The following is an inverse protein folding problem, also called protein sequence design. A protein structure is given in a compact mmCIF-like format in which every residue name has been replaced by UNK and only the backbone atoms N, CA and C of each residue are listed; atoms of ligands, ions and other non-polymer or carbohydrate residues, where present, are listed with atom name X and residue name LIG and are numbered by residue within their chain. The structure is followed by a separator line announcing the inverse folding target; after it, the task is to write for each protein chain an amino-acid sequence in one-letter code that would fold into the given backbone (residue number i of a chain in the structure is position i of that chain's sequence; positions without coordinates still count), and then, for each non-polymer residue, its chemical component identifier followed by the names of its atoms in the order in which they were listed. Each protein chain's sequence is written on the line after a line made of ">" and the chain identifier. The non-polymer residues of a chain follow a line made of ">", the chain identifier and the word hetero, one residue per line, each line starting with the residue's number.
data_IF_888344730670
#
_entry.id   IF_888344730670
#
_cell.length_a   1.000
_cell.length_b   1.000
_cell.length_c   1.000
_cell.angle_alpha   90.00
_cell.angle_beta   90.00
_cell.angle_gamma   90.00
#
_symmetry.space_group_name_H-M   'P 1'
#
loop_
_entity.id
_entity.type
_entity.pdbx_description
1 polymer ?
#
# COMPACT_ATOMS: atom_id res chain seq x y z
N UNK A 1 5.50 -8.20 11.72
CA UNK A 1 4.24 -8.07 11.79
C UNK A 1 3.27 -8.19 11.13
N UNK A 2 1.98 -8.62 10.35
CA UNK A 2 0.97 -8.02 9.89
C UNK A 2 -0.04 -7.29 10.68
N UNK A 3 -0.82 -6.23 9.56
CA UNK A 3 -1.62 -5.53 10.52
C UNK A 3 -3.05 -6.34 10.33
N UNK A 4 -4.10 -6.00 11.77
CA UNK A 4 -4.98 -6.20 11.55
C UNK A 4 -6.18 -6.17 10.08
N UNK A 5 -6.95 -7.24 9.87
CA UNK A 5 -7.85 -6.44 8.80
C UNK A 5 -8.87 -5.54 9.16
N UNK A 6 -8.83 -5.43 10.76
CA UNK A 6 -9.76 -4.30 11.38
C UNK A 6 -9.32 -2.65 10.54
N UNK A 7 -7.78 -2.57 10.27
CA UNK A 7 -6.82 -1.72 9.73
C UNK A 7 -6.72 -1.45 8.13
N UNK A 8 -6.44 -3.21 8.11
CA UNK A 8 -5.91 -2.86 6.19
C UNK A 8 -6.37 -4.48 5.73
N UNK A 9 -7.63 -4.57 4.79
CA UNK A 9 -7.23 -5.43 3.77
C UNK A 9 -7.08 -5.88 2.99
N UNK A 10 -6.10 -6.82 2.28
CA UNK A 10 -5.16 -6.88 1.13
C UNK A 10 -6.60 -8.21 0.40
N UNK A 11 -6.27 -7.79 -0.76
CA UNK A 11 -6.51 -9.07 -2.11
C UNK A 11 -5.92 -8.82 -2.95
N UNK A 12 -5.59 -9.67 -3.97
CA UNK A 12 -4.76 -9.74 -4.99
C UNK A 12 -5.78 -10.31 -6.14
N UNK A 13 -6.22 -10.02 -7.41
CA UNK A 13 -6.65 -10.45 -7.97
C UNK A 13 -6.14 -11.13 -9.21
N UNK A 14 -6.06 -12.31 -9.53
CA UNK A 14 -5.00 -12.80 -10.23
C UNK A 14 -5.93 -12.62 -11.77
N UNK A 15 -7.23 -12.94 -11.98
CA UNK A 15 -8.09 -12.30 -13.32
C UNK A 15 -7.55 -11.21 -14.26
N UNK A 16 -7.50 -10.09 -13.17
CA UNK A 16 -6.97 -8.85 -13.45
C UNK A 16 -5.56 -8.37 -13.11
N UNK A 17 -4.99 -9.15 -12.56
CA UNK A 17 -3.61 -8.58 -12.15
C UNK A 17 -3.44 -7.36 -11.14
N UNK A 18 -4.59 -7.54 -10.19
CA UNK A 18 -4.46 -6.16 -9.56
C UNK A 18 -4.66 -6.46 -7.84
N UNK A 19 -3.43 -5.81 -7.17
CA UNK A 19 -3.90 -6.04 -5.43
C UNK A 19 -4.46 -4.87 -5.07
N UNK A 20 -5.81 -4.81 -4.49
CA UNK A 20 -6.96 -4.48 -4.33
C UNK A 20 -6.32 -4.35 -2.55
N UNK A 21 -6.06 -3.00 -1.91
CA UNK A 21 -6.14 -2.80 -0.93
C UNK A 21 -7.51 -2.09 -0.28
N UNK A 22 -7.24 -1.70 0.93
CA UNK A 22 -8.64 -1.09 1.21
C UNK A 22 -8.40 -0.93 2.95
N UNK A 23 -8.51 -0.02 3.27
CA UNK A 23 -8.52 0.93 4.87
C UNK A 23 -9.98 0.76 5.58
N UNK A 24 -10.03 -0.04 6.55
CA UNK A 24 -10.82 0.39 7.03
C UNK A 24 -11.38 1.24 8.30
N UNK A 25 -10.68 2.15 7.98
CA UNK A 25 -10.66 3.35 9.08
C UNK A 25 -9.77 4.02 9.09
N UNK A 26 -9.54 5.33 9.36
CA UNK A 26 -8.56 6.09 9.36
C UNK A 26 -7.19 5.46 10.17
N UNK A 27 -6.29 5.66 9.48
CA UNK A 27 -4.79 4.69 9.83
C UNK A 27 -4.06 5.63 10.65
N UNK A 28 -3.26 5.17 11.68
CA UNK A 28 -2.04 6.47 12.19
C UNK A 28 -1.15 6.53 11.76
N UNK A 29 0.11 7.01 11.60
CA UNK A 29 0.95 7.02 10.85
C UNK A 29 1.83 5.71 10.81
N UNK A 30 1.87 5.11 11.87
CA UNK A 30 2.72 3.94 11.88
C UNK A 30 1.91 2.54 10.85
N UNK A 31 0.61 3.26 11.01
CA UNK A 31 -0.37 1.84 10.89
C UNK A 31 -0.16 2.38 9.06
N UNK A 32 0.18 3.33 8.22
CA UNK A 32 -0.12 3.56 7.24
C UNK A 32 1.10 3.35 6.44
N UNK A 33 1.98 3.54 7.12
CA UNK A 33 3.59 3.06 6.44
C UNK A 33 3.91 1.43 6.82
N UNK A 34 3.46 0.96 7.94
CA UNK A 34 3.34 -0.61 7.93
C UNK A 34 2.68 -1.58 6.67
N UNK A 35 1.43 -0.33 6.25
CA UNK A 35 0.43 -0.83 5.35
C UNK A 35 0.76 -0.59 3.88
N UNK A 36 1.62 0.21 3.58
CA UNK A 36 2.64 0.09 2.53
C UNK A 36 3.30 -0.36 2.44
N UNK A 37 4.66 -1.13 3.18
CA UNK A 37 5.02 -1.89 3.32
C UNK A 37 4.74 -3.62 3.23
N UNK A 38 3.12 -3.50 3.82
CA UNK A 38 2.67 -5.41 3.54
C UNK A 38 2.52 -5.10 1.80
N UNK A 39 1.93 -4.02 1.06
CA UNK A 39 1.54 -3.70 0.15
C UNK A 39 2.69 -4.29 -0.83
N UNK A 40 3.71 -3.65 -0.84
CA UNK A 40 4.61 -3.25 -1.59
C UNK A 40 5.12 -4.94 -1.11
N UNK A 41 5.40 -6.03 -0.39
CA UNK A 41 5.71 -7.16 0.58
C UNK A 41 4.31 -8.09 -0.93
N UNK A 42 2.78 -7.77 -0.63
CA UNK A 42 2.20 -8.34 -1.97
C UNK A 42 2.27 -8.73 -3.02
N UNK A 43 2.31 -7.08 -3.48
CA UNK A 43 2.48 -6.98 -4.83
C UNK A 43 4.02 -7.52 -5.62
N UNK A 44 5.07 -7.44 -4.32
CA UNK A 44 6.41 -8.20 -4.77
C UNK A 44 6.14 -9.57 -5.28
N UNK A 45 5.42 -10.46 -4.30
CA UNK A 45 4.97 -11.73 -4.05
C UNK A 45 4.72 -12.20 -5.82
N UNK A 46 3.69 -11.16 -6.03
CA UNK A 46 2.66 -11.54 -7.07
C UNK A 46 3.32 -11.04 -8.25
N UNK A 47 4.59 -10.15 -8.44
CA UNK A 47 4.79 -9.21 -9.40
C UNK A 47 3.71 -8.31 -10.49
N UNK A 48 2.83 -8.03 -9.20
CA UNK A 48 1.78 -6.94 -9.75
C UNK A 48 1.94 -5.59 -9.48
N UNK A 49 2.25 -4.84 -10.60
CA UNK A 49 2.12 -3.24 -10.67
C UNK A 49 0.73 -2.37 -10.53
N UNK A 50 0.03 -3.17 -10.84
CA UNK A 50 -1.22 -2.51 -11.15
C UNK A 50 -1.73 -2.45 -9.47
N UNK A 51 -2.25 -1.08 -8.72
CA UNK A 51 -2.73 -1.21 -7.56
C UNK A 51 -3.83 -0.14 -7.31
N UNK A 52 -5.13 -1.21 -6.40
CA UNK A 52 -6.04 -0.24 -6.14
C UNK A 52 -6.17 0.44 -4.66
N UNK A 53 -6.21 1.58 -4.51
CA UNK A 53 -6.21 1.97 -2.73
C UNK A 53 -7.69 2.65 -2.55
N UNK A 54 -8.16 1.86 -1.95
CA UNK A 54 -10.38 1.70 -1.43
C UNK A 54 -9.22 2.72 0.03
N UNK A 55 -9.53 3.97 -0.46
CA UNK A 55 -9.11 5.46 0.80
C UNK A 55 -10.42 6.18 1.27
N UNK A 56 -11.55 5.55 0.65
CA UNK A 56 -12.93 6.30 1.04
C UNK A 56 -12.90 6.87 2.55
N UNK A 57 -12.08 6.17 4.10
CA UNK A 57 -12.61 6.02 5.03
C UNK A 57 -11.09 6.61 5.51
N UNK A 58 -10.48 7.29 4.78
CA UNK A 58 -9.57 8.28 5.39
C UNK A 58 -9.65 9.69 4.94
N UNK A 59 -9.60 10.46 6.19
CA UNK A 59 -9.71 12.28 5.69
C UNK A 59 -7.89 12.38 5.39
N UNK A 60 -8.28 13.51 4.09
CA UNK A 60 -7.44 14.21 3.66
C UNK A 60 -5.80 14.27 4.31
N UNK A 61 -5.81 14.07 5.06
CA UNK A 61 -4.44 14.07 6.22
C UNK A 61 -2.91 13.84 5.96
N UNK A 62 -2.69 14.00 4.45
CA UNK A 62 -1.67 13.19 3.99
C UNK A 62 -0.67 14.33 3.77
N UNK A 63 -0.78 15.66 3.71
CA UNK A 63 -0.02 16.38 4.09
C UNK A 63 1.41 16.26 4.62
N UNK A 64 1.40 15.76 5.73
CA UNK A 64 2.31 15.43 6.69
C UNK A 64 3.17 14.27 6.39
N UNK A 65 2.53 13.43 5.68
CA UNK A 65 2.96 12.19 5.40
C UNK A 65 3.55 12.01 3.41
N UNK A 66 3.88 13.01 3.17
CA UNK A 66 4.53 12.93 1.46
C UNK A 66 5.91 13.06 1.63
N UNK A 67 6.84 13.39 2.95
CA UNK A 67 8.15 13.18 2.63
C UNK A 67 8.71 12.04 2.88
N UNK A 68 7.63 10.91 3.93
CA UNK A 68 8.53 9.65 4.12
C UNK A 68 7.92 8.78 2.55
N UNK A 69 6.61 9.36 1.90
CA UNK A 69 6.68 8.87 0.76
C UNK A 69 7.79 8.63 -0.28
N UNK A 70 8.05 10.00 -0.31
CA UNK A 70 9.45 10.49 -1.31
C UNK A 70 10.59 10.10 -1.25
N UNK A 71 10.72 10.41 -0.05
CA UNK A 71 12.35 9.80 0.71
C UNK A 71 12.29 8.33 0.93
N UNK A 72 11.95 7.52 1.17
CA UNK A 72 11.78 6.01 1.44
C UNK A 72 10.96 4.53 0.87
N UNK A 73 9.51 5.44 0.93
CA UNK A 73 8.92 4.57 0.02
C UNK A 73 9.01 4.41 -1.29
N UNK A 74 9.07 5.23 -2.14
CA UNK A 74 8.78 4.85 -3.60
C UNK A 74 10.36 4.50 -4.55
N UNK A 75 11.52 5.03 -3.39
CA UNK A 75 12.31 4.44 -3.82
C UNK A 75 13.03 2.90 -3.99
N UNK A 76 12.29 2.13 -2.58
CA UNK A 76 12.11 1.21 -1.95
C UNK A 76 11.33 0.09 -3.09
N UNK A 77 10.34 0.78 -3.36
CA UNK A 77 8.91 0.54 -4.64
C UNK A 77 9.90 0.04 -5.80
N UNK A 78 10.95 1.07 -6.59
CA UNK A 78 11.33 1.04 -7.78
C UNK A 78 12.64 -0.14 -7.47
N UNK A 79 12.71 -0.42 -6.20
CA UNK A 79 14.11 -1.52 -6.49
C UNK A 79 13.42 -2.98 -6.04
N UNK A 80 11.83 -2.84 -5.41
CA UNK A 80 11.32 -4.37 -5.75
C UNK A 80 10.34 -4.55 -6.32
N UNK A 81 9.83 -3.95 -6.75
CA UNK A 81 8.84 -4.12 -8.10
C UNK A 81 9.52 -3.13 -9.67
N UNK A 82 10.47 -3.34 -10.09
CA UNK A 82 11.11 -2.59 -11.64
C UNK A 82 10.37 -3.14 -12.43
N UNK A 83 9.77 -2.35 -13.38
CA UNK A 83 8.68 -2.00 -14.31
C UNK A 83 8.86 -0.46 -14.60
N UNK A 84 8.22 0.03 -15.97
CA UNK A 84 7.83 0.97 -16.15
C UNK A 84 6.39 0.47 -16.69
N UNK A 85 5.25 1.30 -15.69
CA UNK A 85 4.00 1.29 -16.35
C UNK A 85 3.81 1.73 -17.37
#
# INVERSE_FOLDING_TARGET
>A
MSLSPEVLQLTYRPDLDVLVSRWMRQPTAEELQAGYEELLNAAARHQCHTWLIDARRRADSNKDRTPWMVEYFFPKLAQRLPGTV
#
